data_IF_666097847465
#
_entry.id   IF_666097847465
#
_cell.length_a   1.000
_cell.length_b   1.000
_cell.length_c   1.000
_cell.angle_alpha   90.00
_cell.angle_beta   90.00
_cell.angle_gamma   90.00
#
_symmetry.space_group_name_H-M   'P 1'
#
loop_
_entity.id
_entity.type
_entity.pdbx_description
1 polymer ?
#
# COMPACT_ATOMS: atom_id res chain seq x y z
N UNK A 1 -8.32 -37.73 -27.17
CA UNK A 1 -8.25 -37.75 -25.59
C UNK A 1 -7.13 -36.69 -24.98
N UNK A 2 -8.19 -35.92 -23.94
CA UNK A 2 -7.77 -35.04 -22.88
C UNK A 2 -5.94 -34.05 -23.65
N UNK A 3 -6.34 -33.29 -23.59
CA UNK A 3 -5.20 -32.07 -23.82
C UNK A 3 -5.48 -31.62 -22.55
N UNK A 4 -4.81 -31.74 -21.52
CA UNK A 4 -4.88 -31.51 -20.23
C UNK A 4 -4.90 -29.67 -20.56
N UNK A 5 -5.59 -29.18 -19.55
CA UNK A 5 -6.50 -27.59 -19.60
C UNK A 5 -4.70 -27.50 -18.35
N UNK A 6 -3.73 -26.59 -19.34
CA UNK A 6 -2.72 -26.26 -18.43
C UNK A 6 -3.53 -24.96 -18.05
N UNK A 7 -3.90 -24.56 -17.00
CA UNK A 7 -4.44 -23.14 -16.05
C UNK A 7 -3.46 -22.40 -16.76
N UNK A 8 -3.95 -21.48 -17.55
CA UNK A 8 -3.09 -19.89 -18.29
C UNK A 8 -2.73 -19.55 -17.12
N UNK A 9 -1.66 -19.38 -16.40
CA UNK A 9 -1.60 -18.35 -15.09
C UNK A 9 -0.98 -17.06 -16.33
N UNK A 10 -2.30 -16.32 -15.33
CA UNK A 10 -1.98 -14.83 -15.64
C UNK A 10 -0.65 -14.41 -14.83
N UNK A 11 0.19 -14.01 -15.76
CA UNK A 11 1.77 -13.79 -14.29
C UNK A 11 1.83 -12.25 -14.19
N UNK A 12 0.62 -11.70 -14.53
CA UNK A 12 1.09 -10.04 -14.13
C UNK A 12 -0.66 -9.44 -13.87
N UNK A 13 -0.83 -9.61 -12.33
CA UNK A 13 -2.18 -9.53 -11.82
C UNK A 13 -1.80 -8.07 -11.63
N UNK A 14 -3.15 -7.07 -11.80
CA UNK A 14 -2.74 -5.57 -10.92
C UNK A 14 -2.44 -5.69 -9.71
N UNK A 15 -1.50 -4.36 -9.53
CA UNK A 15 -0.97 -4.19 -8.32
C UNK A 15 -1.78 -3.09 -7.27
N UNK A 16 -2.30 -3.13 -6.31
CA UNK A 16 -2.84 -2.08 -5.76
C UNK A 16 -3.69 -2.24 -4.14
N UNK A 17 -4.82 -1.37 -4.24
CA UNK A 17 -5.84 -1.55 -2.94
C UNK A 17 -6.81 -1.05 -3.70
N UNK A 18 -8.66 -1.93 -3.58
CA UNK A 18 -9.15 -1.23 -4.08
C UNK A 18 -10.82 -1.26 -3.17
N UNK A 19 -11.82 -0.81 -3.18
CA UNK A 19 -12.93 -1.28 -2.50
C UNK A 19 -13.60 -2.20 -3.16
N UNK A 20 -13.30 -3.29 -2.10
CA UNK A 20 -13.31 -4.56 -2.47
C UNK A 20 -15.04 -4.74 -2.62
N UNK A 21 -16.12 -4.05 -2.48
CA UNK A 21 -17.56 -3.89 -2.68
C UNK A 21 -17.63 -4.11 -4.07
N UNK A 22 -16.56 -3.30 -5.27
CA UNK A 22 -17.02 -3.52 -6.90
C UNK A 22 -16.16 -4.60 -7.39
N UNK A 23 -15.48 -5.43 -6.59
CA UNK A 23 -14.64 -6.49 -7.02
C UNK A 23 -15.52 -6.84 -8.92
N UNK A 24 -16.89 -7.27 -8.64
CA UNK A 24 -17.39 -7.78 -9.43
C UNK A 24 -17.37 -6.58 -11.00
N UNK A 25 -16.61 -5.29 -10.94
CA UNK A 25 -16.59 -4.37 -11.83
C UNK A 25 -15.27 -5.01 -12.78
N UNK A 26 -14.48 -5.07 -11.82
CA UNK A 26 -12.78 -5.34 -12.12
C UNK A 26 -13.07 -6.55 -12.50
N UNK A 27 -13.60 -7.94 -12.04
CA UNK A 27 -13.42 -9.22 -12.59
C UNK A 27 -14.90 -10.16 -12.07
N UNK A 28 -15.67 -9.80 -13.47
CA UNK A 28 -17.28 -10.29 -13.51
C UNK A 28 -17.19 -11.99 -13.45
N UNK A 29 -16.25 -12.64 -13.89
CA UNK A 29 -16.08 -14.04 -14.21
C UNK A 29 -15.67 -14.62 -12.63
N UNK A 30 -15.40 -13.47 -11.82
CA UNK A 30 -14.34 -14.09 -10.58
C UNK A 30 -15.76 -15.08 -9.67
N UNK A 31 -15.73 -16.08 -9.33
CA UNK A 31 -16.89 -16.74 -8.62
C UNK A 31 -16.37 -17.27 -7.13
N UNK A 32 -14.93 -17.96 -7.25
CA UNK A 32 -14.69 -18.91 -6.25
C UNK A 32 -12.96 -18.49 -6.73
N UNK A 33 -12.35 -18.76 -5.26
CA UNK A 33 -10.31 -18.96 -5.19
C UNK A 33 -10.35 -17.24 -5.91
N UNK A 34 -8.50 -16.91 -6.34
CA UNK A 34 -8.42 -16.01 -6.60
C UNK A 34 -8.57 -15.70 -8.32
N UNK A 35 -9.16 -14.08 -7.99
CA UNK A 35 -8.81 -13.81 -9.24
C UNK A 35 -7.98 -13.85 -9.96
N UNK A 36 -8.50 -14.08 -11.63
CA UNK A 36 -7.43 -14.09 -12.53
C UNK A 36 -5.97 -12.91 -13.21
N UNK A 37 -6.93 -11.83 -12.99
CA UNK A 37 -6.36 -10.79 -13.28
C UNK A 37 -6.19 -9.71 -11.67
N UNK A 38 -6.59 -9.65 -10.95
CA UNK A 38 -6.75 -9.19 -9.90
C UNK A 38 -6.35 -9.59 -8.26
N UNK A 39 -5.62 -8.82 -7.48
CA UNK A 39 -5.27 -9.84 -6.08
C UNK A 39 -6.49 -9.12 -5.10
N UNK A 40 -7.42 -10.55 -5.18
CA UNK A 40 -7.99 -10.51 -4.18
C UNK A 40 -9.03 -12.39 -4.59
N UNK A 41 -9.12 -12.60 -3.64
CA UNK A 41 -9.55 -14.22 -3.15
C UNK A 41 -10.95 -14.33 -3.08
N UNK A 42 -12.12 -15.05 -3.53
CA UNK A 42 -13.53 -15.21 -3.18
C UNK A 42 -13.44 -17.09 -2.09
N UNK A 43 -14.08 -16.36 -0.94
CA UNK A 43 -14.43 -17.99 -0.31
C UNK A 43 -15.68 -17.83 0.01
N UNK A 44 -16.21 -19.15 0.69
CA UNK A 44 -17.39 -19.52 1.16
C UNK A 44 -17.38 -18.34 2.94
N UNK A 45 -16.62 -18.40 3.30
CA UNK A 45 -16.46 -17.62 4.56
C UNK A 45 -16.52 -15.71 4.80
N UNK A 46 -15.34 -15.67 3.76
CA UNK A 46 -14.68 -14.08 3.71
C UNK A 46 -15.29 -13.60 2.58
N UNK A 47 -15.94 -14.10 1.86
CA UNK A 47 -16.64 -13.85 0.59
C UNK A 47 -15.49 -13.51 -0.29
N UNK A 48 -15.12 -12.26 -1.28
CA UNK A 48 -14.11 -11.62 -2.09
C UNK A 48 -12.99 -11.18 -0.98
N UNK A 49 -13.10 -11.00 0.34
CA UNK A 49 -12.09 -10.68 1.40
C UNK A 49 -11.23 -12.05 1.38
N UNK A 50 -11.48 -13.36 1.01
CA UNK A 50 -10.00 -14.12 1.10
C UNK A 50 -9.09 -13.90 1.43
N UNK A 51 -7.84 -14.35 2.64
CA UNK A 51 -6.41 -13.92 2.33
C UNK A 51 -6.33 -12.28 2.86
N UNK A 52 -7.24 -11.84 3.35
CA UNK A 52 -7.18 -10.52 3.49
C UNK A 52 -5.70 -10.02 4.16
N UNK A 53 -5.21 -10.61 4.79
CA UNK A 53 -3.96 -9.58 4.80
C UNK A 53 -2.88 -9.39 3.83
N UNK A 54 -3.02 -10.04 2.87
CA UNK A 54 -2.39 -10.60 1.80
C UNK A 54 -3.14 -9.97 0.23
N UNK A 55 -4.00 -9.95 0.33
CA UNK A 55 -5.26 -9.64 -0.96
C UNK A 55 -5.18 -8.20 -1.05
N UNK A 56 -5.42 -7.26 -2.17
CA UNK A 56 -5.45 -5.64 -2.75
C UNK A 56 -7.28 -5.74 -2.31
N UNK A 57 -7.94 -6.26 -2.02
CA UNK A 57 -9.26 -5.90 -1.50
C UNK A 57 -9.49 -5.58 -0.08
N UNK A 58 -9.93 -4.23 0.07
CA UNK A 58 -10.08 -3.70 1.20
C UNK A 58 -11.26 -3.47 1.50
N UNK A 59 -11.85 -4.14 2.66
CA UNK A 59 -13.61 -3.54 3.29
C UNK A 59 -13.68 -1.83 2.75
N UNK A 60 -15.07 -2.02 2.77
CA UNK A 60 -15.48 -0.23 2.71
C UNK A 60 -15.14 0.53 3.58
N UNK A 61 -15.26 0.29 5.61
CA UNK A 61 -14.79 1.15 5.97
C UNK A 61 -12.85 0.93 5.93
N UNK A 62 -12.40 0.40 5.85
CA UNK A 62 -10.89 0.22 5.81
C UNK A 62 -10.40 0.92 4.37
N UNK A 63 -11.15 1.39 3.04
CA UNK A 63 -10.93 1.90 1.89
C UNK A 63 -11.13 3.19 2.34
N UNK A 64 -12.26 3.27 3.16
CA UNK A 64 -12.82 4.84 3.45
C UNK A 64 -11.40 5.53 4.72
N UNK A 65 -10.96 4.45 5.70
CA UNK A 65 -10.10 4.94 6.53
C UNK A 65 -8.57 5.41 5.94
N UNK A 66 -8.29 4.66 4.50
CA UNK A 66 -7.35 5.23 3.58
C UNK A 66 -7.43 6.14 3.10
N UNK A 67 -8.71 6.62 2.72
CA UNK A 67 -8.97 7.80 1.91
C UNK A 67 -9.08 8.65 2.68
N UNK A 68 -9.30 9.23 4.39
CA UNK A 68 -9.23 9.94 4.88
C UNK A 68 -7.75 10.58 5.45
N UNK A 69 -7.02 9.22 6.05
CA UNK A 69 -5.56 8.86 6.35
C UNK A 69 -4.47 9.97 5.53
N UNK A 70 -4.89 9.58 4.45
CA UNK A 70 -4.42 10.32 3.17
C UNK A 70 -4.31 11.84 3.27
N UNK A 71 -6.47 11.93 2.83
CA UNK A 71 -5.91 13.04 2.98
C UNK A 71 -5.41 14.09 4.26
N UNK A 72 -5.88 13.72 5.71
CA UNK A 72 -4.69 13.80 6.48
C UNK A 72 -3.30 14.40 6.88
N UNK A 73 -2.78 13.63 5.87
CA UNK A 73 -1.46 13.36 5.48
C UNK A 73 -1.10 14.25 4.68
N UNK A 74 -2.10 14.10 3.58
CA UNK A 74 -2.13 15.86 2.29
C UNK A 74 -1.73 17.12 3.21
N UNK A 75 -2.95 17.42 3.85
CA UNK A 75 -3.08 18.35 4.85
C UNK A 75 -1.73 18.70 5.80
N UNK A 76 -1.39 18.02 6.08
CA UNK A 76 0.05 17.94 7.34
C UNK A 76 1.55 18.80 6.79
N UNK A 77 1.39 18.16 5.22
CA UNK A 77 2.14 18.14 4.56
C UNK A 77 2.16 19.75 4.06
N UNK A 78 1.32 20.15 3.79
CA UNK A 78 0.94 21.25 3.30
C UNK A 78 1.04 22.44 3.90
N UNK A 79 0.73 22.08 5.19
CA UNK A 79 1.09 22.76 6.51
C UNK A 79 2.54 23.13 6.90
N UNK A 80 3.40 22.00 6.79
CA UNK A 80 4.80 21.88 6.92
C UNK A 80 5.46 22.80 5.82
N UNK A 81 5.32 22.83 5.12
CA UNK A 81 5.63 23.58 3.97
C UNK A 81 5.30 24.60 3.88
N UNK A 82 3.89 25.60 4.00
CA UNK A 82 3.70 26.62 4.61
C UNK A 82 4.54 27.09 5.65
N UNK A 83 4.71 26.37 6.59
CA UNK A 83 5.52 26.77 7.66
C UNK A 83 7.11 27.00 7.54
N UNK A 84 7.27 27.01 6.21
CA UNK A 84 9.09 26.95 5.92
C UNK A 84 9.57 25.37 6.32
N UNK A 85 8.89 24.56 6.43
CA UNK A 85 9.82 23.18 6.92
C UNK A 85 10.91 22.18 5.87
N UNK A 86 12.02 22.71 5.74
CA UNK A 86 13.13 22.43 5.14
C UNK A 86 13.70 21.36 5.56
N UNK A 87 13.74 20.70 6.64
CA UNK A 87 14.44 19.76 7.42
C UNK A 87 14.57 18.68 6.23
N UNK A 88 16.39 18.69 7.00
CA UNK A 88 16.87 17.04 5.63
C UNK A 88 16.56 15.87 6.67
N UNK A 89 15.71 14.96 6.31
CA UNK A 89 15.07 14.12 7.31
C UNK A 89 14.84 12.66 5.88
N UNK A 90 15.72 12.41 5.44
CA UNK A 90 16.14 10.95 4.85
C UNK A 90 14.84 9.59 5.20
N UNK A 91 14.46 8.94 5.30
CA UNK A 91 13.69 7.60 5.86
C UNK A 91 14.63 6.71 5.35
N UNK A 92 14.75 5.52 5.92
CA UNK A 92 15.44 4.25 5.96
C UNK A 92 14.56 3.53 6.38
N UNK A 93 14.25 2.40 5.38
CA UNK A 93 13.07 1.63 4.95
C UNK A 93 13.22 0.33 4.38
N UNK A 94 13.17 -0.48 5.11
CA UNK A 94 13.66 -1.92 4.39
C UNK A 94 15.46 -1.47 3.87
N UNK A 95 16.42 -1.04 4.85
CA UNK A 95 17.39 -0.90 4.10
C UNK A 95 17.66 0.11 2.54
N UNK A 96 16.44 0.70 2.34
CA UNK A 96 16.47 1.72 1.15
C UNK A 96 16.44 2.72 2.11
N UNK A 97 16.88 4.21 0.74
CA UNK A 97 16.69 5.32 1.43
C UNK A 97 16.33 6.45 0.05
N UNK A 98 15.93 7.23 0.55
CA UNK A 98 15.81 8.24 -1.03
C UNK A 98 16.99 9.03 -1.45
N UNK A 99 17.68 8.83 -0.80
CA UNK A 99 19.38 9.35 -0.89
C UNK A 99 19.86 8.95 -2.39
N UNK A 100 19.64 7.47 -2.75
CA UNK A 100 20.05 7.09 -3.97
C UNK A 100 19.43 7.00 -5.00
N UNK A 101 18.79 8.29 -4.95
CA UNK A 101 18.03 8.42 -6.57
C UNK A 101 17.62 9.98 -6.43
N UNK A 102 18.24 10.61 -5.02
CA UNK A 102 17.98 11.95 -4.93
C UNK A 102 19.07 12.76 -5.53
N UNK A 103 18.71 14.27 -6.64
CA UNK A 103 19.42 14.23 -7.53
C UNK A 103 19.81 15.99 -6.61
N UNK A 104 19.74 16.11 -5.41
CA UNK A 104 19.74 17.38 -4.51
C UNK A 104 20.67 17.13 -3.41
N UNK A 105 21.25 15.51 -3.48
CA UNK A 105 22.41 15.17 -2.53
C UNK A 105 23.73 16.28 -2.72
N UNK A 106 24.08 16.80 -3.45
CA UNK A 106 25.19 17.67 -3.24
C UNK A 106 24.76 18.76 -2.95
N UNK A 107 23.51 19.16 -2.30
CA UNK A 107 23.01 20.82 -1.65
C UNK A 107 22.97 20.14 -0.42
N UNK A 108 21.57 18.94 0.02
CA UNK A 108 21.93 18.53 1.34
C UNK A 108 22.64 19.04 2.30
N UNK A 109 23.55 18.68 2.35
CA UNK A 109 25.24 18.16 2.73
C UNK A 109 24.56 16.94 4.13
N UNK A 110 23.61 16.16 3.89
CA UNK A 110 23.33 14.75 4.59
C UNK A 110 24.49 14.01 4.41
N UNK A 111 24.82 13.40 5.86
CA UNK A 111 26.28 12.87 5.88
C UNK A 111 25.69 11.45 6.74
N UNK A 112 25.93 10.46 6.38
CA UNK A 112 25.67 9.36 7.46
C UNK A 112 26.30 9.02 8.93
N UNK A 113 27.56 10.16 8.69
CA UNK A 113 28.46 9.70 9.50
C UNK A 113 28.45 10.06 11.10
N UNK A 114 27.70 11.70 10.59
CA UNK A 114 27.21 13.05 11.53
C UNK A 114 26.08 13.30 11.73
N UNK A 115 25.21 12.22 10.90
CA UNK A 115 23.62 12.46 10.50
C UNK A 115 22.44 11.43 10.35
N UNK A 116 21.79 11.38 11.04
CA UNK A 116 21.00 10.25 11.52
C UNK A 116 19.30 9.86 10.07
N UNK A 117 19.42 9.06 9.66
CA UNK A 117 18.10 8.84 9.30
C UNK A 117 17.15 8.42 10.05
N UNK A 118 15.88 8.68 8.99
CA UNK A 118 15.01 8.60 9.91
C UNK A 118 13.99 6.88 9.82
N UNK A 119 14.29 6.28 10.93
CA UNK A 119 13.86 4.84 10.50
C UNK A 119 12.90 4.35 10.72
N UNK A 120 12.23 3.76 9.24
CA UNK A 120 10.54 3.49 9.01
C UNK A 120 10.93 1.96 9.27
N UNK A 121 9.28 0.99 9.55
CA UNK A 121 9.43 -0.03 10.24
C UNK A 121 8.28 -0.32 8.85
N UNK A 122 8.47 -1.66 8.10
CA UNK A 122 7.47 -2.68 7.28
C UNK A 122 6.23 -2.57 7.95
N UNK A 123 5.21 -2.56 7.92
CA UNK A 123 4.49 -3.39 8.26
C UNK A 123 3.65 -4.33 7.65
N UNK A 124 2.51 -4.85 8.01
CA UNK A 124 1.54 -5.85 7.11
C UNK A 124 0.49 -4.97 6.82
N UNK A 125 -0.55 -5.55 6.05
CA UNK A 125 -1.47 -4.47 5.62
C UNK A 125 -2.50 -4.29 6.72
N UNK A 126 -2.59 -5.28 7.54
CA UNK A 126 -3.47 -5.31 8.52
C UNK A 126 -3.16 -3.78 9.94
N UNK A 127 -1.65 -4.64 9.74
CA UNK A 127 -0.77 -3.69 10.92
C UNK A 127 -0.71 -1.99 10.89
N UNK A 128 -1.19 -1.65 9.40
CA UNK A 128 -1.04 -0.70 8.65
C UNK A 128 -2.60 -0.19 9.27
N UNK A 129 -3.29 -0.73 8.51
CA UNK A 129 -4.48 -0.45 9.09
C UNK A 129 -5.33 -0.10 10.22
N UNK A 130 -4.51 -0.63 11.06
CA UNK A 130 -4.75 -0.45 12.55
C UNK A 130 -4.13 0.85 13.26
N UNK A 131 -3.21 0.89 12.36
CA UNK A 131 -1.91 2.57 13.24
C UNK A 131 -2.91 3.64 12.06
N UNK A 132 -3.52 3.56 11.57
CA UNK A 132 -4.83 4.51 10.73
C UNK A 132 -5.25 4.92 11.64
N UNK A 133 -5.98 3.73 12.59
CA UNK A 133 -7.10 4.53 13.64
C UNK A 133 -6.56 5.58 14.30
N UNK A 134 -5.41 5.16 14.93
CA UNK A 134 -4.13 5.90 15.65
C UNK A 134 -4.18 7.47 15.60
N UNK A 135 -4.55 8.15 14.35
CA UNK A 135 -3.99 9.58 14.31
C UNK A 135 -5.35 10.21 14.83
N UNK A 136 -6.57 9.62 14.78
CA UNK A 136 -7.73 11.17 15.35
C UNK A 136 -7.67 11.61 16.61
N UNK A 137 -6.22 11.17 17.55
CA UNK A 137 -6.04 11.48 18.83
C UNK A 137 -4.92 12.44 18.89
#
# INVERSE_FOLDING_TARGET
DELSQKTDSFDYKAKGIFNGRFFQLLDSAASSGWSKFYSFRITSRDEQYGNYSISAALKPDDFEKVLRFTEQKILKLVQEILSGGIDVRPYRLSGKSPCSYCEYNSVCRFDWQINDYNPLVSFGKTEVLEKMDVLDG
#
